data_IF_206274201173
#
_entry.id   IF_206274201173
#
_cell.length_a   1.000
_cell.length_b   1.000
_cell.length_c   1.000
_cell.angle_alpha   90.00
_cell.angle_beta   90.00
_cell.angle_gamma   90.00
#
_symmetry.space_group_name_H-M   'P 1'
#
loop_
_entity.id
_entity.type
_entity.pdbx_description
1 polymer ?
#
# COMPACT_ATOMS: atom_id res chain seq x y z
N UNK A 1 7.93 -7.95 -12.55
CA UNK A 1 7.46 -8.46 -11.06
C UNK A 1 8.52 -7.99 -10.67
N UNK A 2 8.71 -6.89 -9.88
CA UNK A 2 9.36 -6.35 -8.64
C UNK A 2 9.16 -6.07 -7.28
N UNK A 3 9.76 -6.51 -6.37
CA UNK A 3 9.52 -6.14 -5.03
C UNK A 3 10.84 -5.76 -3.87
N UNK A 4 11.08 -4.40 -3.43
CA UNK A 4 11.91 -4.37 -2.55
C UNK A 4 11.43 -3.88 -1.16
N UNK A 5 12.12 -4.90 0.16
CA UNK A 5 11.52 -4.56 1.34
C UNK A 5 12.72 -4.51 1.67
N UNK A 6 13.30 -3.13 2.06
CA UNK A 6 14.28 -2.94 3.57
C UNK A 6 14.49 -0.88 2.82
N UNK A 7 13.27 -0.29 3.21
CA UNK A 7 13.21 1.03 3.11
C UNK A 7 12.60 1.23 1.72
N UNK A 8 11.60 1.36 1.94
CA UNK A 8 10.15 2.53 1.49
C UNK A 8 10.36 2.79 -0.15
N UNK A 9 10.31 1.97 -1.04
CA UNK A 9 9.32 1.74 -2.64
C UNK A 9 8.77 0.54 -2.38
N UNK A 10 7.36 0.62 -3.19
CA UNK A 10 6.50 -0.32 -3.78
C UNK A 10 6.35 -0.14 -5.52
N UNK A 11 6.84 -1.18 -6.14
CA UNK A 11 6.72 -0.54 -7.45
C UNK A 11 5.56 -1.75 -7.63
N UNK A 12 4.64 -1.25 -7.74
CA UNK A 12 3.11 -2.35 -8.48
C UNK A 12 2.98 -1.96 -10.05
N UNK A 13 3.81 -2.67 -10.78
CA UNK A 13 3.75 -2.51 -12.57
C UNK A 13 4.61 -1.39 -12.90
N UNK A 14 4.18 -0.15 -13.85
CA UNK A 14 4.78 0.55 -14.72
C UNK A 14 4.79 1.86 -13.57
N UNK A 15 4.85 2.13 -13.03
CA UNK A 15 4.28 3.20 -11.78
C UNK A 15 5.25 2.97 -10.12
N UNK A 16 6.14 3.84 -10.30
CA UNK A 16 6.63 4.28 -8.24
C UNK A 16 5.60 4.63 -7.87
N UNK A 17 5.48 4.44 -6.34
CA UNK A 17 4.42 4.81 -5.26
C UNK A 17 5.62 5.46 -4.56
N UNK A 18 5.28 6.66 -3.95
CA UNK A 18 5.56 6.65 -2.05
C UNK A 18 4.64 6.13 -1.43
N UNK A 19 5.63 5.09 -0.58
CA UNK A 19 4.67 4.72 0.62
C UNK A 19 5.14 4.45 1.41
N UNK A 20 4.59 4.12 2.72
CA UNK A 20 4.80 3.17 3.99
C UNK A 20 3.90 2.32 4.25
N UNK A 21 5.05 0.90 4.59
CA UNK A 21 4.09 -0.01 4.52
C UNK A 21 4.33 0.09 6.39
N UNK A 22 2.67 -0.70 6.48
CA UNK A 22 2.15 -1.01 7.89
C UNK A 22 2.79 -2.72 8.32
N UNK A 23 3.61 -2.25 9.17
CA UNK A 23 3.25 -3.32 10.09
C UNK A 23 2.70 -4.13 11.04
N UNK A 24 1.92 -4.53 10.21
CA UNK A 24 0.59 -5.18 10.92
C UNK A 24 -0.33 -6.30 10.37
N UNK A 25 0.49 -7.01 9.51
CA UNK A 25 0.24 -8.54 8.61
C UNK A 25 -1.08 -9.09 9.33
N UNK A 26 -0.37 -8.89 10.97
CA UNK A 26 -1.78 -9.97 11.68
C UNK A 26 -3.09 -9.45 11.55
N UNK A 27 -3.36 -8.02 11.66
CA UNK A 27 -4.45 -6.95 11.92
C UNK A 27 -5.47 -7.33 10.69
N UNK A 28 -4.58 -7.14 8.87
CA UNK A 28 -5.23 -7.15 7.75
C UNK A 28 -4.94 -8.92 7.20
N UNK A 29 -4.89 -10.00 7.96
CA UNK A 29 -4.92 -11.40 7.68
C UNK A 29 -6.44 -11.81 7.64
N UNK A 30 -7.60 -11.92 8.45
CA UNK A 30 -8.84 -11.66 8.38
C UNK A 30 -9.03 -10.98 7.70
N UNK A 31 -8.76 -9.74 6.68
CA UNK A 31 -9.26 -9.22 5.90
C UNK A 31 -8.88 -9.68 4.41
N UNK A 32 -7.84 -10.27 4.20
CA UNK A 32 -7.72 -10.99 2.83
C UNK A 32 -8.15 -12.37 3.01
N UNK A 33 -8.36 -13.10 3.76
CA UNK A 33 -9.39 -14.31 3.82
C UNK A 33 -10.28 -13.63 2.94
N UNK A 34 -11.14 -12.80 3.81
CA UNK A 34 -12.72 -12.33 3.19
C UNK A 34 -12.58 -11.73 1.79
N UNK A 35 -11.42 -11.30 1.54
CA UNK A 35 -11.25 -10.95 -0.16
C UNK A 35 -11.16 -11.90 -1.04
N UNK A 36 -10.12 -12.28 -0.38
CA UNK A 36 -9.74 -13.93 -1.53
C UNK A 36 -11.20 -14.80 -1.76
N UNK A 37 -11.89 -15.11 -0.74
CA UNK A 37 -13.06 -15.77 -0.47
C UNK A 37 -14.38 -15.12 -1.47
N UNK A 38 -14.51 -13.80 -1.59
CA UNK A 38 -15.32 -12.85 -2.40
C UNK A 38 -14.55 -12.91 -3.70
N UNK A 39 -13.61 -12.88 -4.13
CA UNK A 39 -12.72 -13.18 -5.44
C UNK A 39 -13.37 -14.50 -6.06
N UNK A 40 -12.77 -15.44 -5.56
CA UNK A 40 -13.15 -17.27 -5.62
C UNK A 40 -14.25 -16.93 -6.16
N UNK A 41 -15.12 -16.83 -4.92
CA UNK A 41 -16.82 -16.77 -5.60
C UNK A 41 -17.52 -16.06 -6.92
N UNK A 42 -16.54 -15.05 -6.98
CA UNK A 42 -16.79 -14.42 -8.17
C UNK A 42 -15.56 -15.01 -9.25
N UNK A 43 -15.30 -15.85 -9.64
CA UNK A 43 -14.50 -16.16 -10.19
C UNK A 43 -13.23 -15.47 -11.12
N UNK A 44 -13.10 -14.20 -9.77
CA UNK A 44 -11.41 -13.76 -9.91
C UNK A 44 -10.13 -14.11 -9.06
N UNK A 45 -8.94 -14.25 -10.12
CA UNK A 45 -7.64 -14.15 -9.42
C UNK A 45 -8.06 -14.36 -7.71
N UNK A 46 -7.64 -15.02 -7.41
CA UNK A 46 -7.33 -14.93 -5.48
C UNK A 46 -6.50 -13.61 -5.32
N UNK A 47 -6.32 -13.21 -4.09
CA UNK A 47 -5.31 -11.92 -3.58
C UNK A 47 -4.04 -12.51 -3.61
N UNK A 48 -2.75 -11.57 -3.72
CA UNK A 48 -1.61 -11.84 -3.71
C UNK A 48 -1.02 -12.70 -2.71
N UNK A 49 -0.18 -13.79 -3.06
CA UNK A 49 0.57 -15.02 -2.18
C UNK A 49 1.45 -14.54 -1.32
N UNK A 50 2.15 -13.03 -1.50
CA UNK A 50 3.18 -12.46 -0.55
C UNK A 50 2.40 -11.13 -0.45
N UNK A 51 1.41 -10.70 0.54
CA UNK A 51 0.55 -8.93 0.50
C UNK A 51 1.76 -8.00 1.14
N UNK A 52 1.26 -7.13 0.56
CA UNK A 52 1.93 -5.61 1.45
C UNK A 52 1.17 -4.78 1.85
N UNK A 53 0.89 -4.70 3.04
CA UNK A 53 0.34 -3.40 3.01
C UNK A 53 0.90 -2.13 3.44
N UNK A 54 0.12 -0.81 2.44
CA UNK A 54 0.99 0.14 2.27
C UNK A 54 -0.01 1.29 1.75
N UNK A 55 0.16 2.97 2.66
CA UNK A 55 -0.43 3.70 2.01
C UNK A 55 0.48 4.55 0.98
N UNK A 56 -0.28 4.86 -0.17
CA UNK A 56 0.20 5.25 -1.17
C UNK A 56 0.14 7.04 -1.54
N UNK A 57 1.36 7.89 -0.70
CA UNK A 57 1.13 9.04 -0.59
C UNK A 57 1.27 10.07 -2.27
N UNK A 58 1.60 9.50 -3.01
CA UNK A 58 1.66 9.91 -4.55
C UNK A 58 2.27 8.76 -5.56
N UNK A 59 2.04 9.52 -6.43
CA UNK A 59 2.37 8.06 -7.75
C UNK A 59 2.83 9.15 -9.32
N UNK A 60 3.70 8.01 -9.75
CA UNK A 60 4.31 9.45 -11.18
C UNK A 60 3.92 7.71 -12.12
N UNK A 61 3.55 8.98 -13.45
CA UNK A 61 3.08 7.76 -14.71
C UNK A 61 4.78 8.08 -15.65
N UNK A 62 5.76 8.47 -15.09
CA UNK A 62 6.73 8.77 -16.17
C UNK A 62 7.91 7.38 -15.77
N UNK A 63 7.35 6.39 -16.55
CA UNK A 63 8.44 5.16 -16.76
C UNK A 63 9.52 5.43 -16.84
N UNK A 64 10.25 6.09 -17.09
CA UNK A 64 11.88 7.04 -17.15
C UNK A 64 12.49 7.37 -15.94
N UNK A 65 11.26 7.67 -14.66
CA UNK A 65 11.92 7.60 -13.66
C UNK A 65 12.17 6.31 -12.73
N UNK A 66 11.32 5.52 -13.11
CA UNK A 66 11.92 3.81 -12.62
C UNK A 66 13.88 3.76 -12.63
N UNK A 67 13.97 4.39 -13.52
CA UNK A 67 15.71 3.73 -14.19
C UNK A 67 16.16 5.00 -13.73
N UNK A 68 15.84 6.09 -13.59
CA UNK A 68 16.42 7.80 -13.43
C UNK A 68 16.20 8.20 -12.23
N UNK A 69 15.65 7.19 -11.24
CA UNK A 69 15.58 7.90 -9.74
C UNK A 69 17.13 8.15 -9.19
N UNK A 70 17.99 8.95 -9.00
CA UNK A 70 19.11 9.20 -8.24
C UNK A 70 19.25 8.02 -7.39
N UNK A 71 20.67 7.69 -7.58
CA UNK A 71 20.79 6.97 -6.64
C UNK A 71 20.62 6.70 -5.28
N UNK A 72 21.29 8.32 -4.81
CA UNK A 72 20.99 8.84 -3.18
C UNK A 72 19.40 9.36 -2.86
N UNK A 73 18.08 8.79 -4.07
CA UNK A 73 17.11 9.49 -3.39
C UNK A 73 16.46 8.63 -2.71
N UNK A 74 16.73 7.88 -1.50
CA UNK A 74 16.21 6.97 -0.91
C UNK A 74 16.86 7.62 0.57
N UNK A 75 18.40 8.01 1.02
CA UNK A 75 19.14 8.92 1.25
C UNK A 75 18.99 10.23 1.76
N UNK A 76 18.00 10.97 0.50
CA UNK A 76 16.95 12.39 0.46
C UNK A 76 16.06 12.25 1.13
N UNK A 77 15.28 11.31 0.97
CA UNK A 77 13.62 11.14 1.81
C UNK A 77 14.02 10.64 3.02
N UNK A 78 14.99 10.18 3.61
CA UNK A 78 15.25 9.40 5.00
C UNK A 78 16.30 11.09 5.55
N UNK A 79 17.09 11.41 4.63
CA UNK A 79 16.85 13.21 5.59
C UNK A 79 16.28 13.52 6.04
N UNK A 80 15.44 14.17 4.90
CA UNK A 80 13.72 15.10 4.83
C UNK A 80 12.86 14.47 6.46
N UNK A 81 12.86 12.94 6.20
CA UNK A 81 12.06 12.28 7.22
C UNK A 81 12.66 12.31 8.92
N UNK A 82 14.13 12.38 9.01
CA UNK A 82 14.84 12.53 9.92
C UNK A 82 15.10 14.06 10.48
N UNK A 83 14.81 15.41 9.99
CA UNK A 83 14.79 16.88 10.20
C UNK A 83 13.22 16.95 10.54
N UNK A 84 12.47 16.15 9.91
CA UNK A 84 10.81 16.05 10.64
C UNK A 84 10.91 15.53 12.05
N UNK A 85 11.91 14.89 12.67
CA UNK A 85 12.27 14.05 13.50
C UNK A 85 10.59 12.81 13.71
N UNK A 86 10.36 12.22 12.32
CA UNK A 86 9.85 11.45 12.05
C UNK A 86 10.37 10.00 12.65
N UNK A 87 9.45 9.56 13.50
CA UNK A 87 9.66 8.44 14.84
C UNK A 87 8.78 6.98 13.77
N UNK A 88 9.52 5.99 13.61
CA UNK A 88 8.90 5.19 13.46
C UNK A 88 7.67 5.18 14.54
N UNK A 89 6.11 4.71 14.11
CA UNK A 89 5.11 4.94 14.37
C UNK A 89 4.02 6.53 14.61
N UNK A 90 5.28 7.15 14.00
CA UNK A 90 4.59 8.89 14.09
C UNK A 90 2.92 8.60 13.72
N UNK A 91 2.82 7.40 12.78
CA UNK A 91 1.38 7.91 12.11
C UNK A 91 0.72 6.75 12.84
N UNK A 92 -0.44 6.73 13.53
CA UNK A 92 -1.53 5.78 14.09
C UNK A 92 -2.45 5.92 12.67
N UNK A 93 -3.15 4.67 12.50
CA UNK A 93 -4.19 4.92 11.50
C UNK A 93 -5.25 3.84 12.72
N UNK A 94 -6.31 4.26 12.35
CA UNK A 94 -7.50 3.71 12.98
C UNK A 94 -8.13 3.47 11.39
N UNK A 95 -9.15 1.52 11.44
CA UNK A 95 -9.74 1.67 10.07
C UNK A 95 -11.06 1.70 10.75
N UNK A 96 -11.91 2.39 10.68
CA UNK A 96 -12.90 2.96 10.79
C UNK A 96 -14.29 1.65 9.95
N UNK A 97 -13.84 1.89 8.63
CA UNK A 97 -14.62 1.41 7.55
C UNK A 97 -13.85 0.74 6.56
N UNK A 98 -14.89 -0.15 6.11
CA UNK A 98 -14.22 -0.67 4.37
C UNK A 98 -15.33 -0.66 3.44
N UNK A 99 -14.33 -0.31 2.22
CA UNK A 99 -15.25 0.40 1.46
C UNK A 99 -14.82 -0.69 0.39
N UNK A 100 -15.67 -0.81 -0.81
CA UNK A 100 -15.54 -1.73 -2.23
C UNK A 100 -16.50 -0.24 -3.23
N UNK A 101 -15.08 -0.23 -4.34
CA UNK A 101 -15.48 0.97 -5.30
C UNK A 101 -15.52 -0.46 -6.89
N UNK A 102 -16.95 -0.52 -7.43
CA UNK A 102 -17.33 -0.36 -8.54
C UNK A 102 -17.49 0.16 -10.22
N UNK A 103 -17.18 0.52 -10.57
CA UNK A 103 -16.59 1.16 -11.47
C UNK A 103 -16.76 3.35 -10.85
N UNK A 104 -17.84 3.42 -10.94
CA UNK A 104 -18.10 5.25 -10.50
C UNK A 104 -18.96 4.68 -9.06
N UNK A 105 -19.29 4.10 -8.75
CA UNK A 105 -19.70 3.29 -7.50
C UNK A 105 -18.74 2.94 -6.21
N UNK A 106 -19.07 3.99 -4.98
CA UNK A 106 -18.59 3.48 -4.00
C UNK A 106 -19.41 2.72 -3.17
N UNK A 107 -19.33 1.66 -2.30
CA UNK A 107 -20.35 1.27 -1.36
C UNK A 107 -19.51 0.86 -0.05
N UNK A 108 -20.33 1.27 0.91
CA UNK A 108 -19.23 1.14 2.64
C UNK A 108 -20.10 0.40 2.68
N UNK A 109 -19.58 -0.84 4.10
CA UNK A 109 -19.60 -1.25 4.76
C UNK A 109 -20.14 -1.18 6.02
N UNK A 110 -21.51 -0.03 6.28
CA UNK A 110 -21.97 0.49 7.71
C UNK A 110 -21.92 -0.54 8.78
N UNK A 111 -21.87 -0.20 9.56
CA UNK A 111 -21.59 -1.05 11.04
C UNK A 111 -23.49 -1.00 11.43
N UNK A 112 -23.46 -2.77 11.29
CA UNK A 112 -24.67 -2.74 12.08
C UNK A 112 -25.17 -2.31 13.20
N UNK A 113 -26.29 -1.44 13.63
CA UNK A 113 -26.51 -1.23 15.28
C UNK A 113 -27.19 -2.43 15.82
#
# INVERSE_FOLDING_TARGET
MSFFLDGNEFVLGLTSFLVFTLDQDRQFAKLIEIIDKILREHRYPGYYANPCFHISFSYSMDKSRKENLPKDWKEKCLAVLKQYQCQPNAITIAVDDIRLKAGKRVYQLTKST
#
